data_IF_122279775119
#
_entry.id   IF_122279775119
#
_cell.length_a   1.000
_cell.length_b   1.000
_cell.length_c   1.000
_cell.angle_alpha   90.00
_cell.angle_beta   90.00
_cell.angle_gamma   90.00
#
_symmetry.space_group_name_H-M   'P 1'
#
loop_
_entity.id
_entity.type
_entity.pdbx_description
1 polymer ?
#
# COMPACT_ATOMS: atom_id res chain seq x y z
N UNK A 1 -16.86 9.54 -11.16
CA UNK A 1 -15.75 9.74 -11.52
C UNK A 1 -15.28 8.48 -12.59
N UNK A 2 -14.76 8.84 -14.07
CA UNK A 2 -13.94 7.76 -14.77
C UNK A 2 -12.80 7.31 -13.93
N UNK A 3 -12.65 6.31 -13.94
CA UNK A 3 -11.52 5.49 -13.86
C UNK A 3 -10.94 4.72 -15.54
N UNK A 4 -9.93 5.07 -15.39
CA UNK A 4 -9.13 4.53 -16.71
C UNK A 4 -7.92 3.60 -16.39
N UNK A 5 -7.56 2.30 -16.41
CA UNK A 5 -6.30 1.26 -16.60
C UNK A 5 -6.04 1.44 -18.02
N UNK A 6 -4.49 1.82 -18.61
CA UNK A 6 -3.96 2.12 -20.05
C UNK A 6 -2.99 1.24 -19.79
N UNK A 7 -2.89 0.77 -20.66
CA UNK A 7 -1.30 -0.41 -21.31
C UNK A 7 -0.80 0.43 -22.03
N UNK A 8 0.32 1.35 -21.20
CA UNK A 8 1.36 2.01 -22.11
C UNK A 8 1.98 1.65 -22.95
N UNK A 9 2.41 0.41 -22.22
CA UNK A 9 3.38 -0.84 -23.74
C UNK A 9 3.21 -0.78 -24.93
N UNK A 10 1.56 -1.61 -24.87
CA UNK A 10 1.03 -1.37 -26.04
C UNK A 10 0.99 -0.05 -26.82
N UNK A 11 0.77 0.79 -26.59
CA UNK A 11 0.45 2.24 -26.89
C UNK A 11 2.19 2.52 -27.75
N UNK A 12 3.40 2.11 -26.63
CA UNK A 12 4.50 2.89 -27.20
C UNK A 12 4.79 1.88 -28.34
N UNK A 13 4.69 0.94 -28.32
CA UNK A 13 5.35 -0.28 -29.18
C UNK A 13 4.90 0.28 -30.73
N UNK A 14 3.80 0.60 -31.11
CA UNK A 14 2.54 0.79 -31.95
C UNK A 14 3.36 2.11 -32.28
N UNK A 15 3.52 2.67 -31.47
CA UNK A 15 3.63 4.36 -31.84
C UNK A 15 4.91 4.62 -32.49
N UNK A 16 6.16 3.71 -31.75
CA UNK A 16 7.62 2.92 -32.32
C UNK A 16 7.57 2.83 -33.91
N UNK A 17 6.58 1.56 -34.00
CA UNK A 17 6.28 1.01 -35.32
C UNK A 17 5.77 1.70 -36.22
N UNK A 18 4.76 2.68 -36.02
CA UNK A 18 4.10 3.63 -36.78
C UNK A 18 5.62 4.72 -37.89
N UNK A 19 6.36 5.38 -36.52
CA UNK A 19 6.76 6.34 -36.48
C UNK A 19 8.78 5.93 -37.38
N UNK A 20 8.77 4.49 -37.18
CA UNK A 20 10.00 3.93 -38.46
C UNK A 20 9.38 3.55 -39.98
N UNK A 21 8.09 3.56 -39.80
CA UNK A 21 7.02 3.36 -41.25
C UNK A 21 7.11 4.68 -41.56
N UNK A 22 7.10 5.63 -40.83
CA UNK A 22 7.22 7.03 -41.84
C UNK A 22 8.94 7.57 -41.73
N UNK A 23 9.26 6.63 -41.71
CA UNK A 23 10.86 6.82 -41.89
C UNK A 23 12.08 8.24 -40.89
N UNK A 24 10.76 8.42 -39.56
CA UNK A 24 11.06 9.21 -38.30
C UNK A 24 12.38 8.81 -38.21
N UNK A 25 13.52 10.15 -37.47
CA UNK A 25 14.96 9.55 -36.99
C UNK A 25 14.23 9.15 -35.61
N UNK A 26 14.95 8.08 -35.27
CA UNK A 26 15.32 6.92 -34.16
C UNK A 26 15.65 7.87 -33.03
N UNK A 27 15.40 8.22 -31.57
CA UNK A 27 16.46 8.75 -30.46
C UNK A 27 16.25 7.57 -29.75
N UNK A 28 16.46 7.93 -28.23
CA UNK A 28 16.67 6.53 -27.53
C UNK A 28 15.83 5.28 -27.16
N UNK A 29 16.56 3.93 -26.91
CA UNK A 29 15.64 3.21 -27.37
C UNK A 29 14.94 3.00 -28.65
N UNK A 30 15.35 3.70 -29.79
CA UNK A 30 14.45 3.36 -31.02
C UNK A 30 13.01 3.74 -30.96
N UNK A 31 12.88 5.06 -30.12
CA UNK A 31 11.55 5.95 -29.95
C UNK A 31 11.55 6.98 -30.40
N UNK A 32 10.79 7.27 -31.45
CA UNK A 32 11.11 8.79 -31.88
C UNK A 32 10.74 9.81 -30.53
N UNK A 33 11.95 10.84 -30.69
CA UNK A 33 11.94 12.20 -30.07
C UNK A 33 10.70 12.13 -28.97
N UNK A 34 9.52 12.90 -29.36
CA UNK A 34 8.34 13.43 -28.93
C UNK A 34 7.60 11.62 -28.44
N UNK A 35 8.31 10.75 -27.71
CA UNK A 35 7.27 10.04 -27.07
C UNK A 35 7.30 10.32 -25.55
N UNK A 36 7.85 10.94 -24.89
CA UNK A 36 7.72 11.94 -23.80
C UNK A 36 6.06 12.35 -24.33
N UNK A 37 6.15 13.62 -25.38
CA UNK A 37 4.56 14.18 -25.16
C UNK A 37 3.52 13.15 -25.77
N UNK A 38 3.70 12.10 -26.15
CA UNK A 38 3.11 11.35 -26.56
C UNK A 38 2.10 10.60 -25.37
N UNK A 39 2.98 10.02 -23.88
CA UNK A 39 2.60 10.13 -22.61
C UNK A 39 1.68 11.10 -22.13
N UNK A 40 2.34 12.42 -21.67
CA UNK A 40 2.19 13.41 -21.28
C UNK A 40 0.80 14.47 -21.56
N UNK A 41 0.17 14.39 -22.90
CA UNK A 41 -0.50 15.03 -23.59
C UNK A 41 -2.04 14.06 -23.23
N UNK A 42 -1.94 12.52 -22.86
CA UNK A 42 -2.79 11.85 -22.43
C UNK A 42 -3.37 11.75 -20.75
N UNK A 43 -1.61 11.53 -20.70
CA UNK A 43 -1.98 10.98 -18.52
C UNK A 43 -2.43 12.83 -18.29
N UNK A 44 -1.73 14.06 -18.24
CA UNK A 44 -2.04 15.22 -18.43
C UNK A 44 -3.45 15.84 -18.04
N UNK A 45 -4.44 14.78 -18.72
CA UNK A 45 -6.08 15.41 -18.79
C UNK A 45 -6.46 14.69 -17.51
N UNK A 46 -5.87 13.59 -16.81
CA UNK A 46 -6.41 13.24 -15.43
C UNK A 46 -6.03 14.26 -14.28
N UNK A 47 -7.14 15.15 -13.75
CA UNK A 47 -7.15 15.93 -13.12
C UNK A 47 -8.40 16.23 -12.07
N UNK A 48 -8.24 16.76 -10.97
CA UNK A 48 -9.65 17.67 -9.97
C UNK A 48 -9.92 18.81 -10.71
N UNK A 49 -10.96 19.06 -11.12
CA UNK A 49 -11.23 20.40 -11.54
C UNK A 49 -11.29 21.39 -10.14
N UNK A 50 -11.41 22.46 -9.86
CA UNK A 50 -11.97 22.88 -8.91
C UNK A 50 -13.78 23.04 -8.38
N UNK A 51 -14.08 23.49 -7.65
CA UNK A 51 -15.58 23.59 -7.50
C UNK A 51 -16.38 24.52 -7.99
N UNK A 52 -15.60 25.67 -8.88
CA UNK A 52 -16.26 26.64 -10.03
C UNK A 52 -16.58 25.87 -11.04
N UNK A 53 -15.87 24.37 -11.07
CA UNK A 53 -16.55 23.99 -12.58
C UNK A 53 -16.94 22.74 -11.90
N UNK A 54 -17.16 22.08 -11.12
CA UNK A 54 -18.09 21.30 -10.82
C UNK A 54 -17.43 20.64 -10.05
N UNK A 55 -16.24 20.34 -9.52
CA UNK A 55 -15.35 19.90 -8.78
C UNK A 55 -15.10 18.05 -9.20
N UNK A 56 -15.34 17.54 -10.25
CA UNK A 56 -15.19 17.12 -10.74
C UNK A 56 -13.61 16.66 -11.04
N UNK A 57 -13.65 15.00 -11.07
CA UNK A 57 -11.87 14.33 -11.17
C UNK A 57 -11.93 13.28 -11.99
N UNK A 58 -11.25 13.18 -12.75
CA UNK A 58 -10.00 11.91 -13.61
C UNK A 58 -8.93 11.68 -12.52
N UNK A 59 -9.09 9.91 -12.56
CA UNK A 59 -7.94 9.43 -12.03
C UNK A 59 -7.19 8.27 -13.26
N UNK A 60 -6.02 8.18 -13.41
CA UNK A 60 -5.36 7.23 -14.66
C UNK A 60 -4.56 6.89 -13.87
N UNK A 61 -4.38 5.47 -13.88
CA UNK A 61 -3.73 4.54 -13.72
C UNK A 61 -3.24 3.67 -14.77
N UNK A 62 -1.51 4.66 -15.17
CA UNK A 62 -1.13 3.72 -16.13
C UNK A 62 -0.28 2.65 -16.15
N UNK A 63 -0.48 1.32 -16.50
CA UNK A 63 0.29 0.21 -16.66
C UNK A 63 1.82 0.71 -17.47
N UNK A 64 3.01 0.31 -16.68
CA UNK A 64 4.28 0.03 -17.69
C UNK A 64 4.74 -1.23 -17.18
N UNK A 65 5.25 -2.44 -17.90
CA UNK A 65 6.11 -3.35 -17.57
C UNK A 65 7.50 -2.91 -17.63
N UNK A 66 8.22 -3.27 -16.52
CA UNK A 66 9.78 -3.13 -16.28
C UNK A 66 10.40 -4.82 -16.89
N UNK A 67 11.25 -4.70 -17.79
CA UNK A 67 12.37 -5.62 -17.72
C UNK A 67 12.91 -5.68 -16.03
N UNK A 68 13.27 -6.88 -15.82
CA UNK A 68 13.99 -7.13 -14.35
C UNK A 68 13.75 -6.44 -13.68
N UNK A 69 12.58 -5.45 -13.73
CA UNK A 69 12.08 -4.34 -12.60
C UNK A 69 13.15 -3.03 -12.42
N UNK A 70 13.58 -2.74 -14.14
CA UNK A 70 14.27 -1.83 -13.94
C UNK A 70 13.50 -0.58 -14.40
N UNK A 71 13.40 0.33 -13.12
CA UNK A 71 12.41 1.89 -13.36
C UNK A 71 13.64 2.38 -13.85
N UNK A 72 14.76 2.44 -14.22
CA UNK A 72 15.43 3.52 -15.00
C UNK A 72 15.52 3.39 -16.15
N UNK A 73 15.01 2.71 -16.78
CA UNK A 73 14.97 2.49 -18.23
C UNK A 73 13.62 3.72 -18.58
N UNK A 74 14.11 3.97 -20.09
CA UNK A 74 13.26 5.58 -20.54
C UNK A 74 12.06 5.71 -20.81
N UNK A 75 11.33 4.35 -21.01
CA UNK A 75 9.66 4.30 -20.62
C UNK A 75 9.42 4.79 -19.73
N UNK A 76 9.83 4.09 -18.27
CA UNK A 76 9.38 4.11 -17.03
C UNK A 76 9.48 5.15 -16.52
N UNK A 77 10.85 5.97 -16.96
CA UNK A 77 11.58 7.05 -16.35
C UNK A 77 10.19 8.18 -16.53
N UNK A 78 10.11 8.07 -17.92
CA UNK A 78 9.43 9.20 -18.32
C UNK A 78 8.00 9.07 -17.45
N UNK A 79 7.27 8.22 -17.91
CA UNK A 79 6.13 7.99 -16.88
C UNK A 79 6.04 7.93 -15.47
N UNK A 80 7.13 7.91 -14.96
CA UNK A 80 7.11 8.41 -13.63
C UNK A 80 6.86 9.87 -13.07
N UNK A 81 7.84 10.89 -14.33
CA UNK A 81 8.25 12.10 -14.47
C UNK A 81 7.04 12.66 -15.05
N UNK A 82 5.86 12.46 -15.27
CA UNK A 82 4.49 12.74 -15.82
C UNK A 82 3.35 12.39 -14.57
N UNK A 83 3.48 11.39 -13.92
CA UNK A 83 2.75 11.03 -13.08
C UNK A 83 3.19 11.59 -11.66
N UNK A 84 2.33 11.61 -10.41
CA UNK A 84 2.29 11.96 -9.40
C UNK A 84 2.97 10.89 -8.16
N UNK A 85 3.11 9.97 -8.73
CA UNK A 85 4.04 8.80 -7.89
C UNK A 85 4.26 7.34 -8.94
N UNK A 86 4.75 6.39 -8.02
CA UNK A 86 4.48 4.97 -8.97
C UNK A 86 3.89 4.12 -7.64
N UNK A 87 2.81 2.96 -8.07
CA UNK A 87 2.86 1.78 -7.38
C UNK A 87 3.95 0.73 -7.91
N UNK A 88 4.64 0.37 -7.27
CA UNK A 88 5.76 -0.43 -7.54
C UNK A 88 5.88 -2.25 -7.40
N UNK A 89 5.08 -2.92 -8.02
CA UNK A 89 5.15 -4.16 -8.09
C UNK A 89 5.94 -5.14 -8.03
N UNK A 90 6.23 -5.80 -7.60
CA UNK A 90 7.73 -6.90 -7.25
C UNK A 90 7.49 -8.29 -7.59
N UNK A 91 7.86 -8.73 -8.28
CA UNK A 91 7.71 -10.42 -8.92
C UNK A 91 8.90 -11.61 -7.27
N UNK A 92 9.31 -11.21 -6.27
CA UNK A 92 9.70 -12.18 -5.69
C UNK A 92 9.02 -11.54 -4.49
N UNK A 93 8.46 -10.63 -4.11
CA UNK A 93 7.25 -10.55 -3.25
C UNK A 93 5.72 -10.81 -3.74
N UNK A 94 5.27 -11.39 -4.97
CA UNK A 94 4.40 -12.42 -5.41
C UNK A 94 4.61 -13.56 -5.29
N UNK A 95 5.62 -14.30 -5.73
CA UNK A 95 6.42 -15.42 -5.36
C UNK A 95 6.37 -16.25 -4.26
N UNK A 96 7.06 -15.10 -3.14
CA UNK A 96 6.89 -15.13 -1.50
C UNK A 96 5.16 -15.19 -1.08
N UNK A 97 4.24 -14.95 -1.91
CA UNK A 97 2.77 -14.84 -1.37
C UNK A 97 2.71 -13.62 -0.72
N UNK A 98 3.01 -12.30 -0.79
CA UNK A 98 3.18 -11.16 -0.69
C UNK A 98 2.06 -11.02 -1.95
N UNK A 99 0.72 -10.60 -1.44
CA UNK A 99 -0.26 -9.68 -2.59
C UNK A 99 -1.17 -8.75 -1.87
N UNK A 100 -1.22 -7.84 -2.42
CA UNK A 100 -0.90 -7.44 -3.78
C UNK A 100 0.92 -7.23 -3.39
N UNK A 101 1.29 -7.49 -4.61
CA UNK A 101 3.00 -7.49 -4.45
C UNK A 101 3.92 -6.48 -4.21
N UNK A 102 3.51 -5.15 -3.49
CA UNK A 102 3.05 -3.72 -2.98
C UNK A 102 4.34 -3.88 -3.09
N UNK A 103 6.21 -3.26 -3.12
CA UNK A 103 7.36 -2.87 -2.93
C UNK A 103 6.75 -1.39 -2.03
N UNK A 104 6.68 -1.11 -0.93
CA UNK A 104 5.93 0.01 0.06
C UNK A 104 7.39 1.23 0.08
N UNK A 105 8.55 0.23 0.18
CA UNK A 105 9.76 1.20 0.15
C UNK A 105 10.00 2.05 -1.04
N UNK A 106 9.79 1.36 -2.65
CA UNK A 106 9.95 1.70 -3.91
C UNK A 106 8.80 2.61 -4.31
N UNK A 107 7.46 2.29 -3.47
CA UNK A 107 6.37 3.15 -4.12
C UNK A 107 6.64 4.67 -3.40
N UNK A 108 6.08 5.37 -3.94
CA UNK A 108 6.02 6.83 -3.85
C UNK A 108 5.15 7.58 -4.89
N UNK A 109 4.17 8.39 -3.34
CA UNK A 109 3.34 9.23 -4.20
C UNK A 109 3.71 10.99 -3.43
N UNK A 110 3.64 11.24 -4.42
CA UNK A 110 3.71 12.66 -4.14
C UNK A 110 2.84 13.58 -3.60
N UNK A 111 1.81 13.01 -3.89
CA UNK A 111 -0.05 14.09 -3.83
C UNK A 111 -0.87 13.38 -2.41
N UNK A 112 -0.28 11.60 -2.05
CA UNK A 112 -0.67 11.05 -1.12
C UNK A 112 -0.90 11.64 0.08
N UNK A 113 -0.02 12.12 0.32
CA UNK A 113 -0.10 12.42 2.06
C UNK A 113 -1.13 13.91 1.72
N UNK A 114 -1.48 14.25 0.98
CA UNK A 114 -2.81 15.68 1.28
C UNK A 114 -4.07 14.77 0.77
N UNK A 115 -3.73 13.73 0.43
CA UNK A 115 -4.90 12.77 -0.44
C UNK A 115 -5.57 12.07 1.19
N UNK A 116 -4.44 12.21 2.26
CA UNK A 116 -5.48 11.25 3.05
C UNK A 116 -6.14 11.88 3.74
N UNK A 117 -6.76 11.20 4.48
CA UNK A 117 -7.71 11.66 5.96
C UNK A 117 -6.16 11.70 6.92
N UNK A 118 -7.31 12.60 8.11
CA UNK A 118 -5.91 12.83 9.06
C UNK A 118 -5.62 11.89 10.17
N UNK A 119 -6.65 10.60 9.97
CA UNK A 119 -7.09 9.28 10.71
C UNK A 119 -6.01 8.41 10.29
N UNK A 120 -6.03 8.13 8.88
CA UNK A 120 -5.16 7.11 8.03
C UNK A 120 -3.68 8.17 8.17
N UNK A 121 -3.05 9.02 8.41
CA UNK A 121 -1.78 9.98 8.26
C UNK A 121 -1.24 9.90 9.73
N UNK A 122 -2.27 9.44 10.55
CA UNK A 122 -1.70 9.10 12.17
C UNK A 122 -1.28 7.93 12.07
N UNK A 123 -2.35 6.93 11.53
CA UNK A 123 -2.10 5.39 11.80
C UNK A 123 -1.17 5.29 10.77
N UNK A 124 -0.82 5.20 9.77
CA UNK A 124 0.04 5.09 8.62
C UNK A 124 1.71 5.35 9.04
N UNK A 125 1.42 6.85 9.59
CA UNK A 125 2.97 7.31 9.95
C UNK A 125 4.30 6.48 10.49
N UNK A 126 4.72 5.32 11.11
CA UNK A 126 5.61 4.75 11.42
C UNK A 126 5.61 3.15 10.15
N UNK A 127 4.41 2.77 9.73
CA UNK A 127 4.29 1.52 9.01
C UNK A 127 5.85 1.31 7.80
N UNK A 128 5.88 2.92 7.55
CA UNK A 128 7.34 2.34 6.47
C UNK A 128 8.48 2.49 6.86
N UNK A 129 8.81 3.36 8.19
CA UNK A 129 10.05 3.25 9.08
C UNK A 129 10.47 1.73 9.24
N UNK A 130 8.87 1.06 9.97
CA UNK A 130 8.72 -0.54 10.29
C UNK A 130 9.25 -1.56 9.67
N UNK A 131 8.78 -1.01 8.21
CA UNK A 131 8.88 -2.22 7.88
C UNK A 131 10.18 -1.82 6.56
N UNK A 132 10.76 -1.02 6.83
CA UNK A 132 12.43 -0.66 6.28
C UNK A 132 13.62 -1.43 7.64
N UNK A 133 12.65 -1.31 8.77
CA UNK A 133 13.77 -1.84 9.49
C UNK A 133 13.76 -3.30 9.27
N UNK A 134 12.60 -4.00 9.67
CA UNK A 134 12.42 -5.26 9.15
C UNK A 134 13.38 -5.50 8.27
N UNK A 135 12.99 -5.42 6.78
CA UNK A 135 13.99 -5.57 5.92
C UNK A 135 15.17 -5.45 5.91
N UNK A 136 15.71 -4.50 6.63
CA UNK A 136 17.13 -4.59 6.95
C UNK A 136 17.71 -5.78 8.14
N UNK A 137 16.95 -5.88 8.96
CA UNK A 137 17.14 -6.78 9.65
C UNK A 137 16.82 -8.30 9.43
N UNK A 138 15.87 -8.67 8.32
CA UNK A 138 15.64 -10.03 7.74
C UNK A 138 16.83 -10.08 7.20
N UNK A 139 17.53 -9.76 6.29
CA UNK A 139 18.81 -9.47 5.69
C UNK A 139 19.95 -10.38 6.64
N UNK A 140 20.09 -9.27 7.82
CA UNK A 140 20.70 -9.92 9.34
C UNK A 140 20.78 -11.39 9.70
N UNK A 141 19.50 -11.71 9.99
CA UNK A 141 19.18 -13.26 10.26
C UNK A 141 19.70 -13.91 9.40
N UNK A 142 20.05 -14.16 8.00
CA UNK A 142 20.36 -14.79 7.64
C UNK A 142 21.58 -15.17 7.79
N UNK A 143 22.61 -14.26 8.33
CA UNK A 143 23.89 -14.94 8.92
C UNK A 143 24.19 -14.38 10.24
N UNK A 144 23.17 -14.90 10.86
CA UNK A 144 23.84 -14.52 12.54
C UNK A 144 22.55 -15.23 13.27
N UNK A 145 23.45 -16.11 13.98
CA UNK A 145 22.41 -17.55 14.37
C UNK A 145 22.04 -16.99 16.05
N UNK A 146 22.02 -15.89 16.63
CA UNK A 146 22.14 -15.25 17.69
C UNK A 146 21.51 -13.54 17.61
N UNK A 147 20.44 -13.64 18.16
CA UNK A 147 19.41 -12.41 17.94
C UNK A 147 19.48 -12.50 19.49
N UNK A 148 19.13 -10.93 19.41
CA UNK A 148 19.28 -10.62 20.96
C UNK A 148 17.24 -10.07 20.88
N UNK A 149 16.83 -10.18 22.47
CA UNK A 149 15.47 -9.99 22.23
C UNK A 149 14.73 -8.77 21.86
N UNK A 150 15.39 -7.94 21.53
CA UNK A 150 14.65 -6.52 21.03
C UNK A 150 14.88 -7.10 19.09
N UNK A 151 15.83 -7.82 18.79
CA UNK A 151 15.67 -7.85 16.96
C UNK A 151 14.96 -9.14 16.93
N UNK A 152 14.70 -10.13 18.14
CA UNK A 152 13.50 -10.80 17.86
C UNK A 152 11.89 -10.05 17.75
N UNK A 153 11.77 -8.93 18.71
CA UNK A 153 10.24 -8.91 18.80
C UNK A 153 10.15 -7.75 17.63
N UNK A 154 11.38 -7.03 17.56
CA UNK A 154 11.16 -6.33 15.87
C UNK A 154 11.17 -6.99 14.95
N UNK A 155 11.40 -8.38 14.81
CA UNK A 155 11.13 -9.13 13.58
C UNK A 155 10.30 -9.69 13.67
N UNK A 156 9.19 -10.17 14.58
CA UNK A 156 8.29 -10.26 14.95
C UNK A 156 6.93 -9.42 14.59
N UNK A 157 7.01 -8.17 15.11
CA UNK A 157 6.39 -6.81 14.80
C UNK A 157 6.38 -6.85 13.02
N UNK A 158 7.61 -6.90 12.24
CA UNK A 158 7.87 -6.28 10.84
C UNK A 158 6.71 -7.87 10.04
N UNK A 159 7.09 -9.07 10.49
CA UNK A 159 6.44 -9.85 10.00
C UNK A 159 5.13 -10.10 9.91
N UNK A 160 3.96 -9.65 11.23
CA UNK A 160 2.92 -9.19 12.06
C UNK A 160 2.69 -7.75 10.12
N UNK A 161 3.33 -6.81 10.10
CA UNK A 161 2.57 -6.17 9.34
C UNK A 161 2.79 -6.77 8.10
N UNK A 162 3.63 -7.49 7.72
CA UNK A 162 3.43 -8.27 6.42
C UNK A 162 3.01 -8.82 6.37
N UNK A 163 2.20 -9.13 6.74
CA UNK A 163 0.72 -10.30 6.67
C UNK A 163 -0.35 -9.51 7.23
N UNK A 164 -0.67 -8.34 7.54
CA UNK A 164 -1.37 -7.25 7.66
C UNK A 164 -1.47 -6.39 6.35
N UNK A 165 -0.41 -6.34 5.53
CA UNK A 165 -0.58 -5.61 4.46
C UNK A 165 -0.96 -6.56 3.54
N UNK A 166 -1.31 -8.03 3.54
CA UNK A 166 -2.04 -8.92 2.21
C UNK A 166 -3.49 -8.27 2.36
N UNK A 167 -3.38 -8.48 1.20
CA UNK A 167 -5.45 -8.06 1.01
C UNK A 167 -5.96 -9.23 0.02
N UNK A 168 -7.40 -9.67 0.62
CA UNK A 168 -7.73 -10.98 -0.75
C UNK A 168 -8.37 -10.17 -1.84
N UNK A 169 -7.93 -10.33 -2.97
CA UNK A 169 -8.90 -9.59 -4.41
C UNK A 169 -10.40 -10.05 -3.94
N UNK A 170 -10.70 -8.84 -4.60
CA UNK A 170 -11.98 -7.78 -4.52
C UNK A 170 -12.41 -7.65 -3.20
N UNK A 171 -12.12 -7.80 -2.25
CA UNK A 171 -12.23 -7.41 -0.67
C UNK A 171 -11.45 -6.46 -0.27
N UNK A 172 -11.87 -4.82 -0.62
CA UNK A 172 -11.19 -3.60 -0.19
C UNK A 172 -11.68 -3.88 1.50
N UNK A 173 -10.79 -3.34 2.36
CA UNK A 173 -10.94 -2.64 3.91
C UNK A 173 -11.77 -0.96 3.55
N UNK A 174 -12.60 -1.21 4.81
CA UNK A 174 -12.70 0.70 4.81
C UNK A 174 -12.00 1.10 5.24
N UNK A 175 -11.85 3.18 5.53
CA UNK A 175 -11.26 3.69 6.02
C UNK A 175 -10.90 3.45 7.13
N UNK A 176 -12.21 3.35 8.37
CA UNK A 176 -12.46 2.53 9.64
C UNK A 176 -11.31 1.62 9.99
N UNK A 177 -12.31 0.41 9.31
CA UNK A 177 -11.19 -0.94 9.26
C UNK A 177 -9.86 -0.41 9.29
N UNK A 178 -8.62 -0.31 8.08
CA UNK A 178 -7.55 0.24 7.93
C UNK A 178 -7.03 1.02 9.13
N UNK A 179 -7.60 2.01 9.26
CA UNK A 179 -7.23 2.71 10.60
C UNK A 179 -7.13 1.90 11.95
N UNK A 180 -8.57 1.31 12.56
CA UNK A 180 -8.13 -0.16 13.46
C UNK A 180 -7.25 -1.04 13.20
N UNK A 181 -6.84 -1.19 12.45
CA UNK A 181 -6.05 -2.38 11.82
C UNK A 181 -4.43 -1.96 12.42
N UNK A 182 -3.98 -0.78 11.59
CA UNK A 182 -3.13 -0.20 11.65
C UNK A 182 -2.52 0.33 13.49
N UNK A 183 -3.47 0.93 13.85
CA UNK A 183 -3.54 1.34 15.58
C UNK A 183 -3.03 0.40 15.94
N UNK A 184 -4.03 -1.05 16.34
CA UNK A 184 -3.48 -2.21 17.07
C UNK A 184 -2.24 -2.96 16.55
N UNK A 185 -1.67 -2.96 14.93
CA UNK A 185 -0.13 -3.24 14.83
C UNK A 185 0.94 -2.18 15.48
N UNK A 186 0.14 -0.76 15.47
CA UNK A 186 1.35 0.28 16.26
C UNK A 186 1.54 -0.07 17.55
N UNK A 187 0.44 -0.56 18.01
CA UNK A 187 0.31 -1.23 19.64
C UNK A 187 0.92 -2.30 19.81
N UNK A 188 1.81 -3.01 18.65
CA UNK A 188 2.02 -4.65 18.69
C UNK A 188 1.11 -5.93 19.18
N UNK A 189 0.32 -5.49 19.30
CA UNK A 189 -1.06 -6.34 19.50
C UNK A 189 -0.67 -7.71 18.45
N UNK A 190 -0.90 -7.36 17.53
CA UNK A 190 -0.55 -9.39 16.46
C UNK A 190 1.04 -9.34 16.83
N UNK A 191 2.02 -8.63 17.70
CA UNK A 191 3.86 -9.42 17.53
C UNK A 191 3.78 -10.78 17.57
N UNK A 192 2.82 -11.13 19.01
CA UNK A 192 2.96 -12.44 19.59
C UNK A 192 2.24 -13.63 18.88
N UNK A 193 1.10 -13.15 18.14
CA UNK A 193 0.77 -14.42 17.00
C UNK A 193 1.74 -15.01 16.31
N UNK A 194 1.36 -16.14 16.14
CA UNK A 194 1.48 -16.91 14.95
C UNK A 194 1.07 -16.38 13.79
N UNK A 195 2.28 -16.20 12.88
CA UNK A 195 1.76 -15.83 11.71
C UNK A 195 0.76 -16.31 10.63
N UNK A 196 0.32 -17.70 10.55
CA UNK A 196 -0.72 -18.21 10.13
C UNK A 196 -2.14 -17.77 10.76
N UNK A 197 -2.37 -17.00 12.23
CA UNK A 197 -3.32 -16.94 12.71
C UNK A 197 -3.94 -15.23 12.80
N UNK A 198 -2.53 -14.40 12.09
CA UNK A 198 -2.73 -12.78 12.34
C UNK A 198 -4.10 -12.81 11.31
N UNK A 199 -3.82 -13.34 10.07
CA UNK A 199 -5.37 -12.82 9.10
C UNK A 199 -6.48 -13.79 9.77
N UNK A 200 -6.92 -14.45 10.03
CA UNK A 200 -8.00 -14.96 11.18
C UNK A 200 -8.33 -13.37 12.33
N UNK A 201 -7.41 -13.76 13.03
CA UNK A 201 -7.34 -12.65 14.15
C UNK A 201 -7.85 -11.28 13.80
N UNK A 202 -7.42 -10.88 12.47
CA UNK A 202 -7.43 -9.49 12.40
C UNK A 202 -9.12 -9.26 11.77
N UNK A 203 -9.40 -10.63 10.85
CA UNK A 203 -11.09 -10.42 10.62
C UNK A 203 -11.98 -10.45 11.72
N UNK A 204 -12.06 -11.27 12.92
CA UNK A 204 -12.52 -11.37 14.22
C UNK A 204 -12.74 -10.20 14.65
N UNK A 205 -11.49 -9.53 14.82
CA UNK A 205 -11.01 -7.95 15.62
C UNK A 205 -12.13 -7.20 15.11
N UNK A 206 -12.28 -7.00 13.52
CA UNK A 206 -13.18 -6.43 12.28
C UNK A 206 -14.12 -6.58 13.08
N UNK A 207 -14.97 -7.97 13.08
CA UNK A 207 -16.05 -8.15 13.32
C UNK A 207 -16.55 -7.74 14.65
N UNK A 208 -15.10 -8.03 15.78
CA UNK A 208 -16.10 -7.59 17.48
C UNK A 208 -15.91 -5.90 16.88
N UNK A 209 -15.24 -4.89 16.15
CA UNK A 209 -15.50 -3.54 16.23
C UNK A 209 -16.70 -3.56 15.91
N UNK A 210 -17.26 -4.22 14.48
CA UNK A 210 -18.24 -3.80 13.97
C UNK A 210 -19.92 -4.13 15.12
N UNK A 211 -19.78 -5.22 15.87
CA UNK A 211 -20.74 -5.53 16.86
C UNK A 211 -20.44 -4.63 18.07
N UNK A 212 -19.24 -4.68 18.44
CA UNK A 212 -19.12 -3.99 20.09
C UNK A 212 -19.07 -2.74 20.26
N UNK A 213 -18.39 -2.49 19.04
CA UNK A 213 -17.78 -0.61 18.85
C UNK A 213 -18.07 0.55 17.45
N UNK A 214 -19.16 0.01 17.33
CA UNK A 214 -19.81 0.44 16.60
C UNK A 214 -19.63 2.39 16.78
N UNK A 215 -19.82 2.56 17.46
CA UNK A 215 -19.50 4.18 17.53
C UNK A 215 -18.17 4.42 17.59
N UNK A 216 -17.08 4.10 17.92
CA UNK A 216 -15.68 3.99 16.93
C UNK A 216 -15.53 4.47 15.62
N UNK A 217 -16.14 3.48 15.27
CA UNK A 217 -16.24 3.20 13.66
C UNK A 217 -16.67 4.21 13.33
N UNK A 218 -18.34 4.88 14.28
CA UNK A 218 -18.74 6.18 13.68
C UNK A 218 -17.95 7.47 13.67
N UNK A 219 -17.36 7.68 14.64
CA UNK A 219 -16.44 8.65 15.19
C UNK A 219 -15.26 8.91 14.14
N UNK A 220 -14.40 7.64 13.70
CA UNK A 220 -13.52 7.81 12.67
C UNK A 220 -14.11 8.08 11.32
N UNK A 221 -15.29 7.10 10.62
CA UNK A 221 -15.70 7.84 9.71
C UNK A 221 -16.96 8.93 9.18
N UNK A 222 -16.90 9.59 10.60
CA UNK A 222 -17.45 11.47 10.86
C UNK A 222 -16.20 12.22 10.99
N UNK A 223 -15.85 12.17 11.45
CA UNK A 223 -14.61 13.21 12.05
C UNK A 223 -13.46 12.66 10.74
N UNK A 224 -13.07 11.80 10.35
CA UNK A 224 -12.54 11.55 9.34
C UNK A 224 -10.44 11.90 9.94
N UNK A 225 -10.86 12.07 11.47
CA UNK A 225 -9.12 12.26 12.45
C UNK A 225 -9.17 10.93 13.39
N UNK A 226 -8.11 10.56 13.98
CA UNK A 226 -7.76 10.26 15.57
C UNK A 226 -7.20 10.77 15.76
N UNK A 227 -8.30 11.17 17.06
CA UNK A 227 -8.07 11.79 18.48
C UNK A 227 -7.64 10.69 19.79
N UNK A 228 -6.85 11.31 20.28
CA UNK A 228 -5.91 10.51 21.47
C UNK A 228 -6.44 9.30 22.07
N UNK A 229 -8.09 9.78 22.58
CA UNK A 229 -9.11 8.80 22.90
C UNK A 229 -9.57 7.56 22.20
N UNK A 230 -10.19 8.23 20.99
CA UNK A 230 -10.38 7.03 19.81
C UNK A 230 -9.22 6.35 19.61
N UNK A 231 -7.72 6.65 19.44
CA UNK A 231 -6.80 5.77 19.52
C UNK A 231 -6.60 4.82 20.74
N UNK A 232 -6.57 5.41 21.77
CA UNK A 232 -6.50 4.65 22.96
C UNK A 232 -7.86 3.86 23.28
N UNK A 233 -9.23 4.21 23.37
CA UNK A 233 -10.05 3.35 22.82
C UNK A 233 -9.74 1.92 22.08
N UNK A 234 -8.98 2.31 21.07
CA UNK A 234 -8.80 1.29 20.08
C UNK A 234 -7.80 0.32 20.41
N UNK A 235 -6.99 0.65 21.27
CA UNK A 235 -5.84 0.14 21.69
C UNK A 235 -6.33 -1.19 23.04
N UNK A 236 -6.97 -0.02 23.75
CA UNK A 236 -8.30 -0.80 24.64
C UNK A 236 -8.85 -2.27 23.93
N UNK A 237 -9.84 -2.11 23.00
CA UNK A 237 -10.83 -2.86 22.77
C UNK A 237 -9.67 -3.55 22.18
N UNK A 238 -8.74 -3.63 21.03
CA UNK A 238 -7.93 -4.81 20.55
C UNK A 238 -7.51 -5.72 21.47
N UNK A 239 -6.43 -4.69 22.78
CA UNK A 239 -6.10 -5.65 23.79
C UNK A 239 -6.97 -6.79 24.20
N UNK A 240 -8.46 -6.42 24.82
CA UNK A 240 -9.07 -7.27 25.00
C UNK A 240 -10.18 -8.38 24.37
N UNK A 241 -10.19 -7.75 23.55
CA UNK A 241 -10.34 -8.89 22.16
C UNK A 241 -9.09 -10.17 22.47
N UNK A 242 -7.97 -9.32 22.06
CA UNK A 242 -7.10 -10.28 22.34
C UNK A 242 -7.14 -11.79 23.09
N UNK A 243 -7.33 -10.83 24.47
CA UNK A 243 -7.38 -11.78 25.74
C UNK A 243 -8.29 -12.93 25.49
N UNK A 244 -9.69 -12.50 25.14
CA UNK A 244 -11.16 -13.34 24.95
C UNK A 244 -10.29 -14.50 23.78
N UNK A 245 -9.85 -13.40 22.80
CA UNK A 245 -9.26 -14.75 21.84
C UNK A 245 -8.33 -16.13 22.15
N UNK A 246 -7.44 -15.73 23.22
CA UNK A 246 -6.60 -16.74 23.85
C UNK A 246 -7.20 -17.66 24.86
N UNK A 247 -8.01 -16.79 25.65
CA UNK A 247 -8.58 -17.68 26.63
C UNK A 247 -9.61 -18.64 25.91
N UNK A 248 -10.19 -18.69 25.00
CA UNK A 248 -11.51 -19.59 23.86
C UNK A 248 -10.46 -20.24 23.32
N UNK A 249 -9.31 -20.38 23.03
CA UNK A 249 -8.46 -21.27 22.43
C UNK A 249 -7.62 -22.40 23.81
N UNK A 250 -7.67 -21.84 25.16
CA UNK A 250 -7.12 -22.84 26.18
C UNK A 250 -8.19 -23.62 26.70
N UNK A 251 -9.64 -22.54 26.55
CA UNK A 251 -11.08 -23.21 27.39
C UNK A 251 -11.16 -24.32 26.48
N UNK A 252 -10.77 -24.80 24.91
CA UNK A 252 -11.51 -25.52 24.35
C UNK A 252 -10.55 -26.86 23.95
N UNK A 253 -9.39 -27.15 24.97
CA UNK A 253 -8.83 -28.26 25.26
C UNK A 253 -9.41 -29.38 25.91
#
# INVERSE_FOLDING_TARGET
>A
ASRGLGDVYKRQVAYRAISLLLERSPGREAYPGDVFYLHSRLLERSSRLSDELGGGSITALPIIETQAGDVSAYIPTNVISITDGQIFLESNLFFSGMRPAVNVGLSVSRVGGAAQTKAMKKAAGSIRIDLAQYREMEVFTQFSSDLDENTKKQLAHGRALMELLKQPLGRPFTMAEQVITLVAANAHVFSDLPVEKIKAFRLGLLDDFAKNHADIIGRLDSSKDLADDVKDAIIQAANEYKQRSLEDENGGN
#
